data_IF_153530677346
#
_entry.id   IF_153530677346
#
_cell.length_a   1.000
_cell.length_b   1.000
_cell.length_c   1.000
_cell.angle_alpha   90.00
_cell.angle_beta   90.00
_cell.angle_gamma   90.00
#
_symmetry.space_group_name_H-M   'P 1'
#
loop_
_entity.id
_entity.type
_entity.pdbx_description
1 polymer ?
#
# COMPACT_ATOMS: atom_id res chain seq x y z
N UNK A 1 49.71 -2.46 -10.60
CA UNK A 1 48.85 -2.98 -9.14
C UNK A 1 47.88 -3.67 -9.47
N UNK A 2 47.60 -4.80 -8.97
CA UNK A 2 46.59 -5.22 -8.78
C UNK A 2 44.92 -5.62 -9.13
N UNK A 3 45.15 -6.33 -10.15
CA UNK A 3 43.74 -6.31 -10.83
C UNK A 3 42.68 -7.73 -10.05
N UNK A 4 41.71 -7.24 -9.76
CA UNK A 4 40.62 -8.46 -9.22
C UNK A 4 40.56 -9.77 -9.62
N UNK A 5 40.63 -10.77 -9.14
CA UNK A 5 40.41 -12.57 -9.76
C UNK A 5 39.00 -12.65 -9.67
N UNK A 6 37.96 -13.05 -10.36
CA UNK A 6 36.50 -13.61 -10.85
C UNK A 6 37.29 -14.65 -9.52
N UNK A 7 35.94 -15.45 -9.37
CA UNK A 7 35.89 -17.25 -8.95
C UNK A 7 34.28 -17.43 -8.81
N UNK A 8 33.82 -18.24 -9.98
CA UNK A 8 32.84 -19.05 -10.21
C UNK A 8 33.79 -20.53 -9.32
N UNK A 9 32.56 -20.66 -8.95
CA UNK A 9 32.65 -22.37 -9.17
C UNK A 9 30.92 -23.23 -8.84
N UNK A 10 30.64 -23.35 -9.91
CA UNK A 10 29.31 -24.80 -9.86
C UNK A 10 29.90 -25.77 -8.85
N UNK A 11 28.96 -26.44 -8.31
CA UNK A 11 29.00 -28.03 -9.15
C UNK A 11 27.46 -28.78 -8.25
N UNK A 12 27.40 -29.67 -9.29
CA UNK A 12 26.20 -30.27 -9.39
C UNK A 12 26.75 -31.56 -8.83
N UNK A 13 25.83 -32.62 -8.41
CA UNK A 13 26.15 -33.70 -8.03
C UNK A 13 27.21 -34.92 -8.64
N UNK A 14 27.20 -36.00 -7.87
CA UNK A 14 27.23 -37.11 -7.91
C UNK A 14 26.37 -38.10 -7.38
N UNK A 15 25.87 -39.08 -7.33
CA UNK A 15 24.95 -39.93 -6.60
C UNK A 15 25.55 -41.66 -6.18
N UNK A 16 25.23 -41.97 -5.30
CA UNK A 16 25.22 -43.71 -5.42
C UNK A 16 26.71 -44.48 -4.72
N UNK A 17 26.56 -45.45 -4.01
CA UNK A 17 25.77 -46.24 -3.90
C UNK A 17 26.16 -47.01 -2.54
N UNK A 18 24.49 -47.55 -2.10
CA UNK A 18 24.43 -49.28 -1.33
C UNK A 18 25.74 -49.55 -0.25
N UNK A 19 25.15 -49.90 1.24
CA UNK A 19 25.50 -51.03 1.45
C UNK A 19 24.76 -51.37 2.75
N UNK A 20 24.32 -52.15 2.92
CA UNK A 20 23.70 -53.16 4.25
C UNK A 20 22.99 -52.39 5.61
N UNK A 21 21.96 -53.06 5.97
CA UNK A 21 21.16 -52.16 7.17
C UNK A 21 21.76 -53.35 8.68
N UNK A 22 21.61 -52.26 9.86
CA UNK A 22 21.47 -53.61 10.77
C UNK A 22 20.08 -52.29 11.47
N UNK A 23 19.05 -53.00 12.27
CA UNK A 23 18.18 -52.14 12.96
C UNK A 23 18.04 -52.02 14.53
N UNK A 24 18.72 -51.22 14.91
CA UNK A 24 17.98 -51.15 16.29
C UNK A 24 17.60 -49.84 16.84
N UNK A 25 16.40 -50.15 17.61
CA UNK A 25 15.09 -48.88 17.77
C UNK A 25 15.91 -48.00 19.06
N UNK A 26 15.69 -46.95 18.69
CA UNK A 26 14.89 -45.92 19.47
C UNK A 26 15.50 -45.42 21.02
N UNK A 27 15.79 -44.38 20.95
CA UNK A 27 14.55 -43.12 21.82
C UNK A 27 16.01 -41.61 21.32
N UNK A 28 14.60 -40.85 21.02
CA UNK A 28 15.01 -39.50 20.52
C UNK A 28 15.11 -38.81 21.81
N UNK A 29 16.18 -37.87 22.04
CA UNK A 29 16.72 -36.78 22.49
C UNK A 29 17.21 -36.00 21.54
N UNK A 30 16.20 -35.08 21.09
CA UNK A 30 17.17 -33.90 20.11
C UNK A 30 17.39 -32.73 21.32
N UNK A 31 18.62 -32.31 21.25
CA UNK A 31 18.81 -30.72 21.92
C UNK A 31 17.82 -29.85 21.06
N UNK A 32 17.04 -29.21 21.92
CA UNK A 32 16.11 -28.00 21.71
C UNK A 32 17.03 -26.96 21.12
N UNK A 33 16.82 -26.61 20.11
CA UNK A 33 17.23 -25.29 19.81
C UNK A 33 16.36 -24.55 20.22
N UNK A 34 17.30 -23.42 20.91
CA UNK A 34 17.02 -22.18 21.46
C UNK A 34 16.39 -21.01 20.99
N UNK A 35 15.30 -21.00 20.55
CA UNK A 35 14.12 -20.22 20.34
C UNK A 35 14.77 -18.93 20.81
N UNK A 36 15.75 -18.12 20.19
CA UNK A 36 15.35 -16.62 20.45
C UNK A 36 14.26 -16.16 20.33
N UNK A 37 13.67 -16.12 21.56
CA UNK A 37 12.31 -15.03 21.48
C UNK A 37 12.44 -13.82 21.27
N UNK A 38 12.27 -13.46 20.12
CA UNK A 38 12.30 -12.29 19.59
C UNK A 38 11.96 -11.22 20.28
N UNK A 39 12.60 -10.62 21.23
CA UNK A 39 12.39 -9.46 21.76
C UNK A 39 11.30 -8.24 21.12
N UNK A 40 9.97 -8.29 21.04
CA UNK A 40 9.09 -7.23 21.07
C UNK A 40 9.29 -6.42 21.09
N UNK A 41 9.71 -5.63 20.54
CA UNK A 41 10.03 -3.77 21.11
C UNK A 41 9.04 -3.46 21.57
N UNK A 42 8.71 -3.20 22.48
CA UNK A 42 7.31 -2.84 22.88
C UNK A 42 6.75 -1.36 23.22
N UNK A 43 8.38 -0.26 22.96
CA UNK A 43 8.63 0.79 23.35
C UNK A 43 8.11 2.30 22.30
N UNK A 44 7.33 1.34 20.86
CA UNK A 44 6.65 2.60 20.00
C UNK A 44 5.53 2.05 19.15
N UNK A 45 4.45 1.49 20.23
CA UNK A 45 3.23 1.49 19.36
C UNK A 45 2.87 2.93 19.18
N UNK A 46 3.19 3.90 18.96
CA UNK A 46 2.26 5.05 18.11
C UNK A 46 1.56 4.79 17.36
N UNK A 47 0.53 5.30 17.63
CA UNK A 47 -0.99 4.97 17.23
C UNK A 47 -0.91 4.69 15.89
N UNK A 48 -0.91 3.59 15.18
CA UNK A 48 -1.44 2.83 13.75
C UNK A 48 -2.23 3.36 12.62
N UNK A 49 -3.36 4.23 13.15
CA UNK A 49 -3.90 4.52 12.77
C UNK A 49 -4.29 6.05 12.45
N UNK A 50 -4.86 6.76 11.30
CA UNK A 50 -4.88 8.59 10.74
C UNK A 50 -6.26 8.54 10.83
N UNK A 51 -6.93 9.85 12.12
CA UNK A 51 -8.44 10.29 11.74
C UNK A 51 -9.10 11.14 10.96
N UNK A 52 -10.02 10.89 10.67
CA UNK A 52 -9.95 11.54 9.32
C UNK A 52 -9.48 13.29 9.26
N UNK A 53 -10.14 13.93 10.27
CA UNK A 53 -9.05 15.14 10.40
C UNK A 53 -7.68 15.41 10.67
N UNK A 54 -7.14 13.84 10.99
CA UNK A 54 -5.54 14.07 10.60
C UNK A 54 -5.08 14.29 8.90
N UNK A 55 -5.93 13.33 8.37
CA UNK A 55 -5.94 13.02 6.63
C UNK A 55 -6.43 14.39 5.86
N UNK A 56 -7.63 15.61 6.85
CA UNK A 56 -8.15 16.43 6.15
C UNK A 56 -6.70 17.52 6.37
N UNK A 57 -6.31 17.44 7.61
CA UNK A 57 -4.68 18.16 7.48
C UNK A 57 -4.04 17.76 7.04
N UNK A 58 -2.95 16.31 6.52
CA UNK A 58 -2.55 16.19 5.67
C UNK A 58 -2.79 16.73 4.14
N UNK A 59 -3.92 16.33 3.75
CA UNK A 59 -4.12 16.62 2.11
C UNK A 59 -4.14 18.24 2.20
N UNK A 60 -4.60 19.36 3.46
CA UNK A 60 -4.21 20.70 3.37
C UNK A 60 -2.85 20.92 2.86
N UNK A 61 -1.86 20.21 3.82
CA UNK A 61 -0.37 20.62 3.54
C UNK A 61 -0.02 20.19 2.30
N UNK A 62 -0.74 18.84 1.69
CA UNK A 62 -0.10 18.07 0.36
C UNK A 62 -0.41 19.46 -0.58
N UNK A 63 -1.87 19.84 -0.32
CA UNK A 63 -2.07 21.40 -1.45
C UNK A 63 -0.92 22.04 -1.26
N UNK A 64 -0.74 22.69 -0.34
CA UNK A 64 0.42 24.07 0.01
C UNK A 64 1.70 23.40 -0.35
N UNK A 65 1.77 22.44 -0.43
CA UNK A 65 3.34 21.93 -0.52
C UNK A 65 4.29 21.91 -2.04
N UNK A 66 3.92 22.11 -2.42
CA UNK A 66 4.70 21.90 -4.13
C UNK A 66 3.48 22.53 -5.43
N UNK A 67 4.20 22.72 -6.27
CA UNK A 67 3.25 22.58 -7.58
C UNK A 67 2.75 21.68 -7.98
N UNK A 68 3.00 19.95 -7.55
CA UNK A 68 2.16 19.35 -7.46
C UNK A 68 1.45 18.52 -6.38
N UNK A 69 0.84 19.86 -5.56
CA UNK A 69 0.18 19.87 -4.13
C UNK A 69 -1.36 18.96 -4.74
N UNK A 70 -1.98 19.60 -5.85
CA UNK A 70 -3.14 18.52 -5.82
C UNK A 70 -3.22 17.11 -6.68
N UNK A 71 -2.19 16.73 -7.32
CA UNK A 71 -1.63 15.47 -6.90
C UNK A 71 -1.31 14.61 -5.66
N UNK A 72 -0.68 15.33 -4.91
CA UNK A 72 -0.36 14.75 -3.96
C UNK A 72 -1.52 14.63 -2.69
N UNK A 73 -2.57 15.71 -2.67
CA UNK A 73 -3.44 15.35 -1.97
C UNK A 73 -4.34 14.81 -3.04
N UNK A 74 -4.90 14.58 -3.61
CA UNK A 74 -5.31 13.53 -4.53
C UNK A 74 -4.86 11.75 -3.65
N UNK A 75 -3.60 11.70 -3.88
CA UNK A 75 -3.01 10.75 -3.86
C UNK A 75 -3.40 10.15 -2.47
N UNK A 76 -3.13 10.83 -1.24
CA UNK A 76 -3.48 10.35 -0.04
C UNK A 76 -5.08 10.71 0.06
N UNK A 77 -6.33 11.45 -0.64
CA UNK A 77 -7.52 10.85 -0.68
C UNK A 77 -8.20 9.84 -1.42
N UNK A 78 -7.49 9.06 -2.31
CA UNK A 78 -7.40 7.96 -3.20
C UNK A 78 -7.22 6.54 -2.05
N UNK A 79 -5.99 6.53 -1.80
CA UNK A 79 -5.04 5.77 -0.81
C UNK A 79 -5.87 5.67 0.47
N UNK A 80 -6.18 6.87 1.26
CA UNK A 80 -7.24 6.82 2.16
C UNK A 80 -8.77 5.85 2.03
N UNK A 81 -9.67 6.16 0.89
CA UNK A 81 -10.56 5.57 0.81
C UNK A 81 -10.62 4.24 0.77
N UNK A 82 -9.56 4.19 0.04
CA UNK A 82 -10.04 2.63 -0.76
C UNK A 82 -9.03 1.94 -0.24
N UNK A 83 -8.14 2.55 0.82
CA UNK A 83 -7.36 1.20 1.36
C UNK A 83 -6.40 0.64 0.57
N UNK A 84 -5.64 1.25 -0.27
CA UNK A 84 -5.12 0.82 -1.07
C UNK A 84 -3.33 0.95 -0.69
N UNK A 85 -2.53 -0.29 -0.72
CA UNK A 85 -1.16 -0.42 -0.97
C UNK A 85 0.02 1.01 -1.27
N UNK A 86 0.95 0.74 -0.72
CA UNK A 86 1.20 2.09 -1.82
C UNK A 86 1.88 1.44 -3.04
N UNK A 87 2.28 0.22 -3.37
CA UNK A 87 2.15 -0.09 -4.11
C UNK A 87 1.01 -0.11 -5.36
N UNK A 88 0.29 -0.51 -4.84
CA UNK A 88 -0.98 -0.58 -5.87
C UNK A 88 -1.58 0.96 -6.52
N UNK A 89 -1.36 1.87 -5.17
CA UNK A 89 -1.48 3.16 -5.39
C UNK A 89 -0.65 4.00 -6.57
N UNK A 90 0.69 3.52 -6.46
CA UNK A 90 1.40 3.69 -7.41
C UNK A 90 1.13 3.52 -8.68
N UNK A 91 1.37 2.35 -8.88
CA UNK A 91 0.60 1.29 -10.13
C UNK A 91 -0.96 1.55 -10.71
N UNK A 92 -1.50 2.53 -9.88
CA UNK A 92 -2.71 2.46 -10.95
C UNK A 92 -2.71 3.50 -12.01
N UNK A 93 -3.45 2.78 -13.15
CA UNK A 93 -3.66 2.99 -14.50
C UNK A 93 -4.98 3.77 -14.50
N UNK A 94 -5.20 4.52 -15.23
CA UNK A 94 -6.89 5.16 -16.11
C UNK A 94 -7.42 4.45 -16.44
N UNK A 95 -6.94 3.05 -17.40
CA UNK A 95 -7.76 1.90 -17.61
C UNK A 95 -8.59 1.42 -16.38
N UNK A 96 -8.15 1.59 -15.32
CA UNK A 96 -8.59 0.99 -13.84
C UNK A 96 -9.70 1.63 -13.11
N UNK A 97 -9.65 3.44 -14.11
CA UNK A 97 -10.78 4.29 -13.46
C UNK A 97 -11.59 4.86 -14.75
N UNK A 98 -12.70 4.12 -13.87
CA UNK A 98 -13.77 4.70 -14.80
C UNK A 98 -14.44 5.92 -14.24
N UNK A 99 -14.02 6.66 -14.58
CA UNK A 99 -14.54 8.32 -14.31
C UNK A 99 -16.45 8.62 -14.41
N UNK A 100 -16.71 7.82 -15.47
CA UNK A 100 -18.43 8.05 -15.93
C UNK A 100 -19.43 7.62 -15.06
N UNK A 101 -19.12 6.03 -14.48
CA UNK A 101 -19.72 5.30 -13.69
C UNK A 101 -19.07 5.73 -12.33
N UNK A 102 -17.93 5.98 -11.86
CA UNK A 102 -17.64 6.72 -10.72
C UNK A 102 -17.48 5.16 -10.12
N UNK A 103 -16.13 4.18 -10.61
CA UNK A 103 -16.18 3.08 -10.67
C UNK A 103 -14.10 2.51 -10.23
N UNK A 104 -13.58 1.74 -9.53
CA UNK A 104 -12.30 1.96 -9.26
C UNK A 104 -12.00 0.43 -9.43
N UNK A 105 -11.39 -0.11 -10.51
CA UNK A 105 -10.66 -1.52 -10.15
C UNK A 105 -9.98 -1.51 -9.84
N UNK A 106 -9.58 -1.73 -8.49
CA UNK A 106 -8.37 -2.36 -7.92
C UNK A 106 -7.80 -4.13 -8.32
N UNK A 107 -6.57 -3.96 -8.83
CA UNK A 107 -5.67 -5.35 -9.14
C UNK A 107 -4.79 -5.21 -7.96
N UNK A 108 -5.08 -5.92 -6.70
CA UNK A 108 -4.43 -6.43 -5.52
C UNK A 108 -3.00 -7.16 -5.83
N UNK A 109 -2.21 -6.84 -5.02
CA UNK A 109 -0.59 -7.33 -5.56
C UNK A 109 -0.31 -8.40 -4.39
N UNK A 110 0.23 -9.77 -5.09
CA UNK A 110 0.44 -11.10 -4.48
C UNK A 110 -1.02 -11.96 -3.91
N UNK A 111 -2.09 -12.18 -4.69
CA UNK A 111 -3.00 -13.42 -4.82
C UNK A 111 -4.08 -12.58 -4.06
N UNK A 112 -4.60 -11.09 -3.72
CA UNK A 112 -6.01 -10.61 -3.83
C UNK A 112 -6.29 -10.91 -5.03
N UNK A 113 -8.02 -10.85 -4.69
CA UNK A 113 -9.11 -10.79 -5.48
C UNK A 113 -9.31 -9.48 -5.98
N UNK A 114 -9.14 -9.17 -7.17
CA UNK A 114 -9.72 -8.35 -8.01
C UNK A 114 -11.15 -7.58 -7.05
N UNK A 115 -11.02 -5.96 -6.86
CA UNK A 115 -12.25 -5.44 -5.91
C UNK A 115 -12.39 -4.45 -6.70
N UNK A 116 -13.86 -3.95 -6.97
CA UNK A 116 -14.25 -2.79 -7.89
C UNK A 116 -14.96 -1.91 -6.16
N UNK A 117 -14.28 -0.53 -6.07
CA UNK A 117 -14.58 -0.21 -5.38
C UNK A 117 -15.59 1.82 -5.43
N UNK A 118 -16.02 1.59 -5.24
CA UNK A 118 -17.19 2.89 -5.62
C UNK A 118 -16.45 3.89 -5.29
N UNK A 119 -16.62 5.36 -5.97
CA UNK A 119 -15.93 6.59 -5.96
C UNK A 119 -16.84 7.66 -5.68
N UNK A 120 -16.85 8.29 -5.24
CA UNK A 120 -17.45 9.31 -4.13
C UNK A 120 -17.04 10.70 -5.44
N UNK A 121 -18.14 11.91 -5.39
CA UNK A 121 -18.03 12.79 -6.59
C UNK A 121 -16.96 13.65 -6.44
N UNK A 122 -16.41 13.76 -5.07
CA UNK A 122 -14.76 14.64 -5.05
C UNK A 122 -13.86 14.26 -5.52
N UNK A 123 -13.94 12.61 -5.46
CA UNK A 123 -12.65 11.66 -5.62
C UNK A 123 -12.46 11.90 -7.33
N UNK A 124 -14.03 11.97 -7.40
CA UNK A 124 -14.30 12.36 -9.35
C UNK A 124 -13.93 13.37 -10.12
N UNK A 125 -14.30 14.17 -9.21
CA UNK A 125 -13.36 15.72 -9.12
C UNK A 125 -12.06 16.10 -9.21
N UNK A 126 -11.52 15.19 -8.15
CA UNK A 126 -10.14 15.44 -8.34
C UNK A 126 -9.60 14.72 -9.20
N UNK A 127 -9.85 13.62 -9.46
CA UNK A 127 -9.06 12.97 -10.87
C UNK A 127 -9.36 13.72 -12.02
N UNK A 128 -10.21 14.35 -12.17
CA UNK A 128 -10.83 14.58 -13.84
C UNK A 128 -9.57 16.01 -14.05
N UNK A 129 -10.27 16.55 -12.61
CA UNK A 129 -8.82 17.84 -12.73
C UNK A 129 -7.66 17.40 -12.94
N UNK A 130 -6.59 16.58 -11.98
CA UNK A 130 -5.82 15.51 -12.27
C UNK A 130 -5.48 15.20 -13.46
N UNK A 131 -6.18 14.77 -14.63
CA UNK A 131 -5.83 14.27 -15.76
C UNK A 131 -5.72 15.63 -16.78
N UNK A 132 -6.29 16.72 -16.41
CA UNK A 132 -6.55 17.53 -17.25
C UNK A 132 -5.03 18.26 -16.52
N UNK A 133 -4.44 18.33 -15.52
CA UNK A 133 -3.28 18.90 -15.34
C UNK A 133 -1.77 18.09 -15.26
N UNK A 134 -1.94 16.69 -15.70
CA UNK A 134 -1.06 16.44 -15.87
C UNK A 134 -1.09 15.75 -17.59
N UNK A 135 0.28 15.18 -17.77
CA UNK A 135 0.89 14.73 -19.63
C UNK A 135 0.25 13.65 -19.54
N UNK A 136 -0.41 13.23 -20.81
CA UNK A 136 -0.61 12.50 -21.38
C UNK A 136 -0.03 10.78 -20.34
N UNK A 137 -0.80 9.58 -20.07
CA UNK A 137 0.27 8.64 -19.44
C UNK A 137 -0.61 7.76 -19.15
N UNK A 138 -0.09 6.19 -19.43
CA UNK A 138 -1.28 4.96 -18.72
C UNK A 138 -1.55 5.67 -17.46
N UNK A 139 -0.45 6.30 -16.57
CA UNK A 139 -0.76 5.91 -14.90
C UNK A 139 -1.37 6.77 -14.27
N UNK A 140 -1.78 7.04 -13.39
CA UNK A 140 -2.74 8.33 -13.11
C UNK A 140 -1.70 9.18 -12.10
N UNK A 141 -0.71 8.27 -11.27
CA UNK A 141 -0.07 9.28 -10.42
C UNK A 141 1.39 9.03 -11.01
N UNK A 142 1.77 10.59 -11.54
CA UNK A 142 3.39 10.24 -12.56
C UNK A 142 4.17 11.03 -11.31
N UNK A 143 5.63 10.79 -11.24
CA UNK A 143 6.45 11.86 -10.50
C UNK A 143 6.75 13.19 -11.43
N UNK A 144 7.52 13.71 -11.28
CA UNK A 144 7.63 15.05 -11.78
C UNK A 144 8.51 15.16 -13.36
N UNK A 145 9.08 13.77 -13.24
CA UNK A 145 10.31 13.58 -14.42
C UNK A 145 9.09 12.54 -16.00
N UNK A 146 7.34 12.24 -15.39
CA UNK A 146 6.55 11.80 -16.10
C UNK A 146 6.43 10.34 -16.36
N UNK A 147 7.48 9.77 -15.61
CA UNK A 147 7.32 8.67 -15.13
C UNK A 147 6.61 7.88 -13.97
N UNK A 148 6.21 6.57 -13.98
CA UNK A 148 5.00 6.10 -12.56
C UNK A 148 5.70 6.81 -11.25
N UNK A 149 4.59 7.31 -9.90
CA UNK A 149 5.11 7.19 -8.94
C UNK A 149 5.37 6.16 -8.70
N UNK A 150 6.85 6.17 -7.76
CA UNK A 150 7.52 4.53 -7.32
C UNK A 150 7.26 4.73 -5.50
N UNK A 151 6.65 3.63 -4.87
CA UNK A 151 6.36 3.62 -3.74
C UNK A 151 7.37 3.75 -2.90
N UNK A 152 8.87 4.03 -2.97
CA UNK A 152 10.00 4.76 -2.33
C UNK A 152 9.38 6.19 -2.63
N UNK A 153 8.84 7.43 -3.51
CA UNK A 153 9.02 8.36 -3.70
C UNK A 153 7.81 9.04 -3.27
N UNK A 154 6.96 8.16 -2.73
CA UNK A 154 5.90 8.49 -2.19
C UNK A 154 5.80 8.37 -0.87
N UNK A 155 6.45 7.21 -0.35
CA UNK A 155 6.93 7.46 1.57
C UNK A 155 7.58 8.47 1.55
N UNK A 156 8.57 8.90 0.93
CA UNK A 156 9.44 10.10 1.26
C UNK A 156 8.56 11.66 1.03
N UNK A 157 7.82 11.38 -0.21
CA UNK A 157 6.47 12.48 -0.17
C UNK A 157 5.92 12.69 1.40
N UNK A 158 5.20 11.38 1.48
CA UNK A 158 4.12 11.41 3.16
C UNK A 158 5.09 11.65 3.84
N UNK A 159 6.18 11.35 4.47
CA UNK A 159 6.74 11.72 5.60
C UNK A 159 7.06 13.01 5.58
N UNK A 160 7.35 14.18 4.65
CA UNK A 160 8.01 15.35 4.12
C UNK A 160 6.25 16.33 4.32
N UNK A 161 5.15 15.38 4.21
CA UNK A 161 3.50 16.01 4.23
C UNK A 161 3.33 15.90 5.26
N UNK A 162 3.65 15.23 6.31
CA UNK A 162 3.69 14.92 7.73
C UNK A 162 4.29 16.14 8.95
N UNK A 163 5.49 16.12 8.49
CA UNK A 163 6.32 16.51 8.71
C UNK A 163 5.88 18.31 8.75
N UNK A 164 5.87 18.43 7.40
CA UNK A 164 4.87 19.67 7.07
C UNK A 164 3.63 20.48 7.88
N UNK A 165 2.87 18.83 8.16
CA UNK A 165 1.42 19.00 8.93
C UNK A 165 1.84 19.00 10.78
N UNK A 166 3.00 19.02 10.74
CA UNK A 166 3.30 18.97 12.44
C UNK A 166 2.50 17.84 13.34
N UNK A 167 2.65 16.73 12.17
CA UNK A 167 2.13 15.34 13.22
C UNK A 167 2.62 14.84 14.28
N UNK A 168 2.45 15.19 15.09
CA UNK A 168 2.84 14.35 16.70
C UNK A 168 3.88 13.08 16.24
N UNK A 169 3.41 12.69 15.00
CA UNK A 169 4.42 11.26 15.11
C UNK A 169 4.63 11.35 13.65
N UNK A 170 5.77 10.29 13.41
CA UNK A 170 5.92 10.07 11.88
C UNK A 170 5.24 9.32 11.23
N UNK A 171 4.64 9.73 9.47
CA UNK A 171 2.86 8.84 9.08
C UNK A 171 4.27 8.25 8.05
N UNK A 172 3.58 7.31 7.84
CA UNK A 172 3.47 6.06 6.80
C UNK A 172 2.45 5.56 6.33
N UNK A 173 2.67 5.80 4.80
CA UNK A 173 1.52 5.05 3.79
C UNK A 173 0.47 3.61 4.35
N UNK A 174 1.26 3.30 5.51
CA UNK A 174 0.61 1.94 6.01
C UNK A 174 -0.62 2.40 7.00
N UNK A 175 -0.47 3.60 7.29
CA UNK A 175 -1.39 4.43 8.18
C UNK A 175 -2.67 4.88 7.96
N UNK A 176 -2.68 5.01 6.42
CA UNK A 176 -3.67 5.07 5.49
C UNK A 176 -4.77 4.28 5.19
N UNK A 177 -3.76 2.94 5.16
CA UNK A 177 -4.60 1.82 4.90
C UNK A 177 -5.05 1.15 6.19
N UNK A 178 -4.91 1.23 7.29
CA UNK A 178 -5.85 1.46 8.51
C UNK A 178 -6.74 2.05 9.02
N UNK A 179 -6.72 3.60 8.44
CA UNK A 179 -7.41 4.65 8.75
C UNK A 179 -8.67 4.27 8.21
N UNK A 180 -8.83 3.14 6.61
CA UNK A 180 -9.78 3.26 6.14
C UNK A 180 -10.72 2.68 6.34
N UNK A 181 -10.30 1.82 7.81
CA UNK A 181 -10.88 0.00 8.55
C UNK A 181 -11.75 1.13 9.68
N UNK A 182 -11.31 2.37 10.04
CA UNK A 182 -11.61 3.14 11.36
C UNK A 182 -12.67 4.28 10.88
N UNK A 183 -12.61 4.35 9.36
CA UNK A 183 -13.84 5.29 8.92
C UNK A 183 -14.79 4.63 8.83
N UNK A 184 -14.99 3.29 8.22
CA UNK A 184 -16.34 2.29 7.89
C UNK A 184 -16.56 1.66 9.25
N UNK A 185 -16.08 1.77 10.49
CA UNK A 185 -16.31 1.53 11.49
C UNK A 185 -16.69 2.26 12.38
N UNK A 186 -16.54 3.94 12.34
CA UNK A 186 -17.38 4.96 12.97
C UNK A 186 -17.82 5.22 12.25
N UNK A 187 -18.16 5.30 10.80
CA UNK A 187 -19.29 5.23 10.21
C UNK A 187 -20.64 4.81 10.46
N UNK A 188 -20.64 3.29 11.27
CA UNK A 188 -21.66 3.02 11.66
C UNK A 188 -21.92 1.59 10.86
N UNK A 189 -20.87 1.54 10.15
CA UNK A 189 -21.67 0.17 9.40
C UNK A 189 -20.66 -0.86 10.51
N UNK A 190 -21.23 -1.53 11.34
CA UNK A 190 -21.38 -3.09 11.97
C UNK A 190 -20.63 -4.32 11.19
N UNK A 191 -19.66 -5.05 11.24
CA UNK A 191 -18.89 -6.17 10.52
C UNK A 191 -19.39 -7.31 9.49
N UNK A 192 -21.02 -6.57 8.96
CA UNK A 192 -21.56 -7.56 7.97
C UNK A 192 -21.43 -7.21 6.46
N UNK A 193 -20.73 -7.73 5.35
CA UNK A 193 -20.95 -8.01 4.30
C UNK A 193 -22.25 -7.45 4.24
N UNK A 194 -21.85 -5.96 3.29
CA UNK A 194 -22.61 -5.53 2.21
C UNK A 194 -22.25 -4.39 1.75
N UNK A 195 -22.12 -4.63 -0.06
CA UNK A 195 -22.09 -3.31 -0.88
C UNK A 195 -22.12 -3.76 -1.98
N UNK A 196 -22.73 -5.12 -2.69
CA UNK A 196 -23.26 -4.55 -4.00
C UNK A 196 -24.92 -4.19 -3.64
N UNK A 197 -25.37 -3.60 -4.35
CA UNK A 197 -26.81 -2.80 -4.78
C UNK A 197 -27.05 -1.35 -3.35
N UNK A 198 -26.99 -0.40 -4.44
CA UNK A 198 -27.74 0.49 -3.85
C UNK A 198 -28.28 1.58 -4.90
N UNK A 199 -29.35 1.12 -5.52
CA UNK A 199 -30.22 1.57 -6.70
C UNK A 199 -30.87 2.41 -5.25
N UNK A 200 -30.86 4.09 -5.84
CA UNK A 200 -31.75 4.45 -5.39
C UNK A 200 -33.22 5.25 -6.23
N UNK A 201 -34.54 4.40 -6.09
CA UNK A 201 -35.42 5.26 -7.20
C UNK A 201 -35.31 6.66 -6.47
N UNK A 202 -35.23 7.78 -7.78
CA UNK A 202 -35.78 9.01 -7.82
C UNK A 202 -37.62 8.98 -7.55
N UNK A 203 -38.03 9.48 -6.44
CA UNK A 203 -39.12 9.64 -6.34
C UNK A 203 -39.06 10.97 -6.83
N UNK A 204 -40.28 11.54 -7.86
CA UNK A 204 -40.77 12.49 -8.16
C UNK A 204 -40.71 13.95 -8.86
#
# INVERSE_FOLDING_TARGET
MAGYPDRNLSVRCAVSQSETATCEKSQRGSPTATTSATTVNSSVRTREYLTTAEIERLMAAARKSSRYGHRDATMILIGYRHGLRASELCDLQWSQVELATGRLHVRRAKNGSPSVHPMQGDEIRALRRLQREQRASSHVFQSERGGPMTPKAFHALFGRIGERAKMPFPVHPHMLRHGCGYALANAGHGSRRTCLSNDRPSLS
#
